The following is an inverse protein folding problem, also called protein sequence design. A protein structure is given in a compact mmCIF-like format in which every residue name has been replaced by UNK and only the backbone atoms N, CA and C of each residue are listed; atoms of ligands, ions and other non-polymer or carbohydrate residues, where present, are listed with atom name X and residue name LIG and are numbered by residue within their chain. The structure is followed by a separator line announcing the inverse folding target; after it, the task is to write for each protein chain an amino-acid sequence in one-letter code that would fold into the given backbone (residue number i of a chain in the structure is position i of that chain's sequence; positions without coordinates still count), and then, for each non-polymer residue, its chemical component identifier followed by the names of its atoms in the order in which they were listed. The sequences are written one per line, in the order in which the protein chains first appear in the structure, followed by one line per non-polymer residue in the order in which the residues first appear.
data_IF_735703232335
#
_entry.id   IF_735703232335
#
_cell.length_a   1.000
_cell.length_b   1.000
_cell.length_c   1.000
_cell.angle_alpha   90.00
_cell.angle_beta   90.00
_cell.angle_gamma   90.00
#
_symmetry.space_group_name_H-M   'P 1'
#
loop_
_entity.id
_entity.type
_entity.pdbx_description
1 polymer ?
#
# COMPACT_ATOMS: atom_id res chain seq x y z
N UNK A 1 -0.09 -6.46 -20.89
CA UNK A 1 0.08 -6.91 -19.36
C UNK A 1 1.62 -6.16 -18.75
N UNK A 2 1.09 -5.23 -17.87
CA UNK A 2 2.09 -4.69 -17.02
C UNK A 2 2.67 -5.98 -16.56
N UNK A 3 4.31 -5.58 -16.48
CA UNK A 3 5.01 -6.54 -15.84
C UNK A 3 6.02 -6.14 -14.37
N UNK A 4 5.42 -6.28 -13.53
CA UNK A 4 6.14 -6.13 -12.12
C UNK A 4 7.27 -6.63 -11.32
N UNK A 5 8.08 -6.38 -11.21
CA UNK A 5 8.94 -7.24 -10.01
C UNK A 5 8.88 -6.60 -8.96
N UNK A 6 8.58 -7.53 -7.72
CA UNK A 6 8.11 -7.32 -6.28
C UNK A 6 9.15 -7.97 -5.54
N UNK A 7 9.62 -7.69 -4.29
CA UNK A 7 10.18 -7.56 -3.03
C UNK A 7 9.78 -7.05 -2.14
N UNK A 8 8.91 -8.10 -1.60
CA UNK A 8 7.78 -8.39 -1.01
C UNK A 8 8.34 -8.25 0.64
N UNK A 9 9.19 -7.43 1.19
CA UNK A 9 9.96 -7.72 2.18
C UNK A 9 9.04 -6.98 3.77
N UNK A 10 8.73 -7.61 4.73
CA UNK A 10 8.06 -7.14 5.81
C UNK A 10 8.12 -6.17 6.42
N UNK A 11 8.97 -5.20 5.97
CA UNK A 11 9.18 -3.41 6.54
C UNK A 11 8.52 -2.73 5.77
N UNK A 12 8.73 -2.98 4.16
CA UNK A 12 8.30 -2.56 3.39
C UNK A 12 8.67 -3.26 1.51
N UNK A 13 7.88 -2.98 0.85
CA UNK A 13 7.16 -3.64 -0.30
C UNK A 13 8.32 -2.98 -1.29
N UNK A 14 8.70 -3.13 -2.25
CA UNK A 14 9.45 -2.47 -3.46
C UNK A 14 9.17 -3.38 -4.75
N UNK A 15 8.95 -2.14 -5.96
CA UNK A 15 8.07 -2.30 -6.68
C UNK A 15 9.33 -1.92 -7.99
N UNK A 16 9.48 -2.75 -9.06
CA UNK A 16 10.29 -2.07 -10.06
C UNK A 16 9.52 -2.46 -11.73
N UNK A 17 9.41 -1.80 -12.77
CA UNK A 17 8.83 -2.26 -14.26
C UNK A 17 9.20 -1.48 -14.70
N UNK A 18 8.89 -1.56 -16.39
CA UNK A 18 9.28 -0.84 -17.73
C UNK A 18 8.47 -0.03 -17.88
N UNK A 19 8.51 1.16 -18.22
CA UNK A 19 7.82 2.00 -19.00
C UNK A 19 8.53 2.73 -19.68
N UNK A 20 8.28 3.25 -20.56
CA UNK A 20 8.81 3.68 -21.82
C UNK A 20 10.04 3.35 -21.85
N UNK A 21 10.98 2.29 -21.78
CA UNK A 21 12.26 1.87 -22.03
C UNK A 21 13.21 2.60 -20.30
N UNK A 22 12.39 3.10 -20.02
CA UNK A 22 12.65 3.32 -18.36
C UNK A 22 12.31 2.52 -17.44
N UNK A 23 13.15 2.45 -16.24
CA UNK A 23 12.86 1.86 -15.21
C UNK A 23 11.95 3.15 -13.71
N UNK A 24 10.81 2.25 -13.85
CA UNK A 24 10.06 3.17 -12.55
C UNK A 24 10.21 2.47 -11.76
N UNK A 25 10.23 3.14 -10.13
CA UNK A 25 10.08 2.17 -9.01
C UNK A 25 9.24 2.64 -8.08
N UNK A 26 8.44 2.20 -6.91
CA UNK A 26 7.77 2.29 -5.73
C UNK A 26 8.12 1.86 -4.74
N UNK A 27 8.17 2.49 -3.36
CA UNK A 27 8.69 1.72 -2.10
C UNK A 27 7.03 2.32 -1.10
N UNK A 28 6.02 1.60 -1.01
CA UNK A 28 5.25 0.70 0.41
C UNK A 28 5.68 0.45 1.35
N UNK A 29 5.44 1.42 2.55
CA UNK A 29 6.10 0.58 3.76
C UNK A 29 4.35 -0.68 4.04
N UNK A 30 4.81 -1.56 4.94
CA UNK A 30 4.14 -2.65 4.95
C UNK A 30 3.28 -2.65 6.43
N UNK A 31 2.73 -1.49 6.35
CA UNK A 31 1.68 -0.54 7.58
C UNK A 31 0.60 -0.95 7.53
N UNK A 32 -0.30 -2.09 7.96
CA UNK A 32 -2.11 -2.19 7.95
C UNK A 32 -2.10 -2.34 9.19
N UNK A 33 -3.04 -2.11 9.49
CA UNK A 33 -4.18 -2.48 11.21
C UNK A 33 -5.16 -2.86 10.36
N UNK A 34 -5.79 -4.36 11.47
CA UNK A 34 -7.11 -5.02 11.51
C UNK A 34 -8.31 -4.09 11.75
N UNK A 35 -9.46 -3.88 10.81
CA UNK A 35 -10.30 -3.25 11.03
C UNK A 35 -10.55 -2.50 9.64
N UNK A 36 -11.59 -1.80 9.84
CA UNK A 36 -12.14 -0.78 8.78
C UNK A 36 -11.05 0.77 9.46
N UNK A 37 -10.88 1.63 8.70
CA UNK A 37 -10.95 3.01 9.13
C UNK A 37 -12.22 3.89 8.79
N UNK A 38 -12.80 4.03 9.31
CA UNK A 38 -13.71 5.18 9.06
C UNK A 38 -13.73 6.35 9.41
N UNK A 39 -12.92 7.08 9.63
CA UNK A 39 -12.25 8.50 9.58
C UNK A 39 -13.10 9.17 8.09
N UNK A 40 -14.44 9.74 8.53
CA UNK A 40 -14.90 10.84 7.20
C UNK A 40 -14.17 12.00 7.47
N UNK A 41 -13.54 12.49 8.34
CA UNK A 41 -13.52 13.80 8.77
C UNK A 41 -11.84 13.67 8.43
N UNK A 42 -10.96 13.15 7.69
CA UNK A 42 -9.91 13.54 7.52
C UNK A 42 -9.91 13.52 5.94
N UNK A 43 -9.19 15.02 5.57
CA UNK A 43 -9.04 15.20 4.12
C UNK A 43 -8.32 14.06 3.40
N UNK A 44 -7.58 13.04 3.82
CA UNK A 44 -6.63 12.21 3.13
C UNK A 44 -7.86 10.77 3.17
N UNK A 45 -7.41 10.15 1.65
CA UNK A 45 -7.94 8.85 0.98
C UNK A 45 -7.86 8.07 2.49
N UNK A 46 -8.77 7.22 2.73
CA UNK A 46 -8.37 6.04 3.29
C UNK A 46 -8.89 5.31 1.93
N UNK A 47 -7.50 3.92 2.46
CA UNK A 47 -8.09 2.66 1.77
C UNK A 47 -7.87 1.43 2.53
N UNK A 48 -9.15 1.12 2.66
CA UNK A 48 -9.50 -0.37 3.13
C UNK A 48 -9.93 -1.51 2.51
N UNK A 49 -9.39 -2.51 2.93
CA UNK A 49 -9.54 -4.03 2.01
C UNK A 49 -9.84 -5.13 2.71
N UNK A 50 -10.57 -5.55 2.26
CA UNK A 50 -11.31 -7.04 2.38
C UNK A 50 -10.35 -8.41 1.64
N UNK A 51 -9.84 -8.85 2.75
CA UNK A 51 -8.76 -10.03 2.31
C UNK A 51 -8.64 -11.18 2.94
N UNK A 52 -9.38 -12.37 1.89
CA UNK A 52 -10.32 -13.75 2.92
C UNK A 52 -11.00 -13.63 4.18
N UNK A 53 -12.00 -12.33 4.00
CA UNK A 53 -13.49 -11.94 4.70
C UNK A 53 -13.04 -11.27 5.86
N UNK A 54 -11.42 -11.12 6.15
CA UNK A 54 -10.18 -10.28 7.25
C UNK A 54 -10.47 -8.70 6.48
N UNK A 55 -10.69 -7.69 7.62
CA UNK A 55 -10.26 -6.58 7.41
C UNK A 55 -9.43 -5.79 7.45
N UNK A 56 -8.60 -4.83 6.74
CA UNK A 56 -7.80 -4.26 6.77
C UNK A 56 -7.94 -2.97 6.34
N UNK A 57 -7.25 -1.95 6.52
CA UNK A 57 -6.64 -0.84 6.53
C UNK A 57 -5.08 -0.42 6.10
N UNK A 58 -4.72 0.60 5.22
CA UNK A 58 -3.01 1.17 5.47
C UNK A 58 -3.46 2.14 6.34
N UNK A 59 -2.31 2.30 7.30
CA UNK A 59 -2.19 2.98 7.64
C UNK A 59 -0.90 3.40 8.65
N UNK A 60 -0.28 4.69 8.01
CA UNK A 60 1.02 5.20 7.64
C UNK A 60 1.70 5.50 9.01
N UNK A 61 0.87 5.20 10.16
CA UNK A 61 1.08 5.85 11.44
C UNK A 61 0.75 7.48 11.09
N UNK A 62 0.34 7.85 12.20
CA UNK A 62 0.05 9.30 12.44
C UNK A 62 1.54 9.92 12.09
N UNK A 63 2.07 10.22 10.54
CA UNK A 63 2.95 11.50 10.36
C UNK A 63 2.37 12.74 11.14
N UNK A 64 2.13 13.23 12.44
CA UNK A 64 2.13 14.42 12.98
C UNK A 64 3.80 15.31 12.58
#
# INVERSE_FOLDING_TARGET
MLKIACDDGSTSVKLAWLENEKIVTHISPNSFKEGWNTEILSNNPVFNYLVDDKKYTFDIGSSS
#
